data_IF_560893914154
#
_entry.id   IF_560893914154
#
_cell.length_a   1.000
_cell.length_b   1.000
_cell.length_c   1.000
_cell.angle_alpha   90.00
_cell.angle_beta   90.00
_cell.angle_gamma   90.00
#
_symmetry.space_group_name_H-M   'P 1'
#
loop_
_entity.id
_entity.type
_entity.pdbx_description
1 polymer ?
#
# COMPACT_ATOMS: atom_id res chain seq x y z
N UNK A 1 2.37 -25.16 1.86
CA UNK A 1 3.98 -23.81 2.21
C UNK A 1 3.74 -23.06 2.95
N UNK A 2 4.12 -22.43 3.83
CA UNK A 2 4.45 -21.10 4.78
C UNK A 2 4.97 -20.10 3.51
N UNK A 3 3.87 -19.39 4.05
CA UNK A 3 4.18 -17.72 3.39
C UNK A 3 5.78 -17.34 4.27
N UNK A 4 6.76 -16.48 3.97
CA UNK A 4 7.81 -16.05 4.67
C UNK A 4 7.81 -14.70 4.10
N UNK A 5 7.71 -13.77 5.61
CA UNK A 5 7.57 -12.22 4.97
C UNK A 5 9.19 -11.72 6.03
N UNK A 6 10.21 -11.25 5.26
CA UNK A 6 10.71 -11.10 5.83
C UNK A 6 11.01 -9.60 5.29
N UNK A 7 12.12 -8.36 6.08
CA UNK A 7 13.00 -7.35 5.43
C UNK A 7 14.29 -7.20 5.36
N UNK A 8 14.67 -7.04 4.25
CA UNK A 8 16.01 -7.24 3.77
C UNK A 8 16.81 -5.88 3.25
N UNK A 9 17.96 -5.34 3.20
CA UNK A 9 19.04 -4.32 2.97
C UNK A 9 18.82 -4.50 1.66
N UNK A 10 18.58 -3.97 0.80
CA UNK A 10 18.88 -4.49 -1.17
C UNK A 10 19.94 -3.42 -1.43
N UNK A 11 21.28 -4.54 -1.56
CA UNK A 11 22.45 -3.69 -1.94
C UNK A 11 22.73 -3.37 -3.09
N UNK A 12 22.22 -4.02 -4.15
CA UNK A 12 22.03 -3.81 -5.53
C UNK A 12 21.43 -2.69 -5.78
N UNK A 13 21.10 -1.46 -4.71
CA UNK A 13 20.28 -0.44 -5.44
C UNK A 13 21.52 0.52 -4.55
N UNK A 14 21.89 1.31 -4.71
CA UNK A 14 22.54 2.47 -3.42
C UNK A 14 21.78 3.93 -4.44
N UNK A 15 21.54 4.58 -3.23
CA UNK A 15 20.88 5.88 -4.26
C UNK A 15 21.95 7.25 -3.47
N UNK A 16 21.84 8.54 -3.99
CA UNK A 16 22.65 9.16 -4.11
C UNK A 16 23.35 9.97 -3.37
N UNK A 17 22.83 9.02 -1.95
CA UNK A 17 23.15 9.21 -0.25
C UNK A 17 24.28 8.92 0.25
N UNK A 18 24.32 7.36 -0.62
CA UNK A 18 25.06 6.19 -0.19
C UNK A 18 24.39 5.02 0.12
N UNK A 19 23.11 5.54 0.52
CA UNK A 19 22.60 4.56 1.27
C UNK A 19 21.56 3.57 0.12
N UNK A 20 21.20 2.28 0.93
CA UNK A 20 20.84 1.56 0.42
C UNK A 20 19.22 1.33 0.56
N UNK A 21 18.21 1.09 0.11
CA UNK A 21 16.65 0.93 0.16
C UNK A 21 16.21 -0.74 1.31
N UNK A 22 15.61 -0.50 2.35
CA UNK A 22 14.93 -1.61 2.82
C UNK A 22 13.76 -1.78 2.06
N UNK A 23 13.61 -3.00 1.81
CA UNK A 23 12.80 -4.22 1.08
C UNK A 23 12.22 -4.75 1.91
N UNK A 24 10.88 -4.86 1.95
CA UNK A 24 10.34 -5.58 2.00
C UNK A 24 9.52 -6.78 1.16
N UNK A 25 10.17 -8.57 1.48
CA UNK A 25 10.41 -9.71 0.51
C UNK A 25 8.84 -10.76 0.89
N UNK A 26 8.35 -10.58 0.21
CA UNK A 26 7.06 -11.46 0.55
C UNK A 26 7.88 -12.87 -0.52
N UNK A 27 7.43 -14.12 0.04
CA UNK A 27 8.10 -15.55 -0.52
C UNK A 27 6.74 -16.21 -0.85
N UNK A 28 5.82 -16.49 -1.41
CA UNK A 28 4.99 -17.81 -1.28
C UNK A 28 4.78 -18.32 -2.73
N UNK A 29 4.74 -19.66 -2.79
CA UNK A 29 4.71 -20.65 -4.23
C UNK A 29 5.92 -20.25 -5.13
N UNK A 30 6.55 -20.29 -4.30
CA UNK A 30 8.29 -20.52 -5.34
C UNK A 30 8.23 -18.61 -5.67
N UNK A 31 7.65 -18.12 -5.82
CA UNK A 31 7.52 -16.87 -5.95
C UNK A 31 8.05 -15.54 -5.39
N UNK A 32 9.19 -15.00 -5.39
CA UNK A 32 9.64 -13.75 -4.24
C UNK A 32 9.13 -12.13 -5.00
N UNK A 33 8.56 -11.94 -4.41
CA UNK A 33 8.30 -10.31 -4.79
C UNK A 33 8.60 -9.06 -3.55
N UNK A 34 9.18 -8.01 -4.01
CA UNK A 34 10.15 -6.88 -3.48
C UNK A 34 8.85 -5.96 -3.20
N UNK A 35 9.16 -5.13 -1.87
CA UNK A 35 8.37 -3.85 -1.87
C UNK A 35 9.14 -2.95 -0.99
N UNK A 36 9.38 -1.62 -1.62
CA UNK A 36 10.18 -0.79 -0.92
C UNK A 36 9.40 0.11 0.35
N UNK A 37 10.07 -0.22 1.54
CA UNK A 37 9.36 0.43 2.59
C UNK A 37 9.29 1.87 2.79
N UNK A 38 10.28 2.44 1.23
CA UNK A 38 10.26 3.82 1.46
C UNK A 38 11.87 4.54 2.75
N UNK A 39 12.30 3.62 3.00
CA UNK A 39 13.34 3.42 4.01
C UNK A 39 14.58 3.48 3.71
N UNK A 40 15.50 4.36 3.79
CA UNK A 40 17.06 3.31 3.50
C UNK A 40 18.22 3.42 4.40
N UNK A 41 19.17 2.59 4.59
CA UNK A 41 20.18 2.63 5.59
C UNK A 41 21.38 2.72 4.88
N UNK A 42 22.89 2.81 5.88
CA UNK A 42 24.17 2.87 5.48
C UNK A 42 24.09 1.00 5.33
N UNK A 43 24.86 0.33 4.33
CA UNK A 43 25.42 -0.80 5.09
C UNK A 43 26.50 -0.90 6.03
N UNK A 44 26.78 -0.34 6.65
CA UNK A 44 27.69 -0.71 7.89
C UNK A 44 26.91 -0.40 9.30
N UNK A 45 25.55 0.52 8.98
CA UNK A 45 24.41 0.20 10.18
C UNK A 45 23.47 -1.19 10.13
N UNK A 46 23.58 -1.60 8.94
CA UNK A 46 22.50 -2.71 8.84
C UNK A 46 24.02 -4.67 9.21
N UNK A 47 22.96 -5.41 9.75
CA UNK A 47 23.29 -6.74 10.23
C UNK A 47 22.74 -7.38 8.78
N UNK A 48 23.85 -7.85 7.71
CA UNK A 48 23.06 -8.89 6.80
C UNK A 48 22.70 -10.46 7.57
N UNK A 49 23.40 -10.36 8.35
CA UNK A 49 23.41 -12.21 9.08
C UNK A 49 21.99 -12.35 9.57
N UNK A 50 21.31 -11.35 10.35
CA UNK A 50 20.44 -10.70 11.19
C UNK A 50 18.74 -10.33 10.54
N UNK A 51 19.41 -9.87 9.69
CA UNK A 51 18.25 -8.67 9.14
C UNK A 51 18.17 -7.91 9.84
N UNK A 52 18.37 -7.24 10.43
CA UNK A 52 18.40 -6.11 11.50
C UNK A 52 19.28 -4.83 11.34
N UNK A 53 18.77 -3.45 11.81
CA UNK A 53 19.62 -2.69 12.01
C UNK A 53 20.75 -3.00 13.39
N UNK A 54 21.97 -2.62 13.08
CA UNK A 54 23.19 -2.61 14.51
C UNK A 54 22.88 -1.79 15.08
N UNK A 55 23.46 -2.11 16.32
CA UNK A 55 23.38 -1.33 17.54
C UNK A 55 23.95 0.07 17.43
N UNK A 56 24.91 0.54 16.43
CA UNK A 56 25.72 2.13 15.99
C UNK A 56 24.15 2.78 15.32
N UNK A 57 23.00 2.08 14.92
CA UNK A 57 22.42 2.79 13.65
C UNK A 57 21.41 4.01 14.88
N UNK A 58 21.58 4.79 14.06
CA UNK A 58 20.79 6.12 14.61
C UNK A 58 19.58 5.79 14.45
N UNK A 59 18.35 6.09 15.37
CA UNK A 59 17.18 6.14 15.45
C UNK A 59 16.93 4.43 14.92
N UNK A 60 17.46 3.67 15.35
CA UNK A 60 17.20 1.76 15.84
C UNK A 60 16.30 1.39 16.04
N UNK A 61 15.69 2.03 17.16
CA UNK A 61 13.86 1.73 17.67
C UNK A 61 13.24 2.16 16.80
N UNK A 62 13.15 3.07 15.81
CA UNK A 62 12.09 3.75 15.05
C UNK A 62 12.01 2.63 14.01
N UNK A 63 13.47 2.31 13.52
CA UNK A 63 13.38 1.54 11.97
C UNK A 63 12.94 0.13 12.50
N UNK A 64 13.48 -0.27 13.74
CA UNK A 64 12.64 -1.63 13.82
C UNK A 64 10.85 -1.61 14.06
N UNK A 65 10.51 -0.51 14.81
CA UNK A 65 9.44 -0.53 14.80
C UNK A 65 8.43 -0.35 13.29
N UNK A 66 8.69 0.44 12.59
CA UNK A 66 8.56 0.71 11.38
C UNK A 66 8.38 -0.70 10.31
N UNK A 67 9.61 -1.88 11.06
CA UNK A 67 9.85 -2.49 9.74
C UNK A 67 8.72 -3.69 10.64
N UNK A 68 8.57 -3.76 11.69
CA UNK A 68 7.72 -4.81 12.38
C UNK A 68 6.18 -4.24 12.20
N UNK A 69 5.85 -3.38 12.37
CA UNK A 69 4.44 -2.39 11.85
C UNK A 69 4.36 -2.76 10.62
N UNK A 70 5.11 -2.86 8.88
CA UNK A 70 4.91 -3.09 7.58
C UNK A 70 5.15 -4.77 7.99
N UNK A 71 5.27 -5.27 8.41
CA UNK A 71 5.55 -7.17 8.45
C UNK A 71 3.88 -7.87 9.21
N UNK A 72 3.75 -6.78 10.40
CA UNK A 72 2.29 -7.10 11.27
C UNK A 72 1.39 -6.71 9.70
N UNK A 73 1.63 -5.82 8.91
CA UNK A 73 0.34 -5.10 8.31
C UNK A 73 0.09 -6.13 6.99
N UNK A 74 1.07 -6.95 6.51
CA UNK A 74 1.16 -7.70 5.90
C UNK A 74 0.98 -9.45 6.17
N UNK A 75 1.21 -9.35 7.60
CA UNK A 75 0.26 -10.37 7.78
C UNK A 75 -0.89 -10.97 8.29
N UNK A 76 -1.70 -9.42 8.94
CA UNK A 76 -2.61 -9.54 8.93
C UNK A 76 -3.66 -9.78 7.83
N UNK A 77 -3.36 -9.20 6.50
CA UNK A 77 -3.79 -9.20 5.04
C UNK A 77 -3.80 -10.49 4.61
N UNK A 78 -2.57 -11.19 4.79
CA UNK A 78 -2.61 -12.81 4.76
C UNK A 78 -3.69 -13.16 5.40
N UNK A 79 -3.33 -13.42 6.46
CA UNK A 79 -4.31 -13.79 7.90
C UNK A 79 -6.07 -13.99 7.33
N UNK A 80 -6.32 -12.52 7.11
CA UNK A 80 -7.98 -12.09 6.31
C UNK A 80 -7.86 -12.67 5.11
N UNK A 81 -7.39 -13.08 3.87
CA UNK A 81 -7.54 -13.79 3.04
C UNK A 81 -7.56 -15.17 3.42
N UNK A 82 -6.80 -15.26 4.09
CA UNK A 82 -7.53 -17.43 4.19
C UNK A 82 -8.12 -17.28 5.15
N UNK A 83 -8.82 -16.63 6.06
CA UNK A 83 -9.81 -16.79 6.71
C UNK A 83 -11.19 -16.60 5.49
N UNK A 84 -11.19 -15.67 4.85
CA UNK A 84 -11.98 -15.30 3.79
C UNK A 84 -12.02 -16.53 2.76
N UNK A 85 -11.38 -17.49 2.38
CA UNK A 85 -11.01 -18.72 2.10
C UNK A 85 -10.38 -18.34 0.42
N UNK A 86 -10.14 -17.31 0.11
CA UNK A 86 -9.71 -16.93 -0.65
C UNK A 86 -7.83 -17.52 -0.85
N UNK A 87 -7.58 -17.71 -2.74
CA UNK A 87 -6.42 -18.07 -3.09
C UNK A 87 -5.38 -16.64 -3.11
N UNK A 88 -4.43 -16.50 -2.70
CA UNK A 88 -3.61 -14.79 -2.91
C UNK A 88 -1.95 -15.44 -2.98
N UNK A 89 -1.71 -14.57 -4.14
CA UNK A 89 -0.53 -14.73 -4.14
C UNK A 89 0.71 -13.67 -3.76
N UNK A 90 1.94 -14.00 -3.63
CA UNK A 90 3.00 -12.49 -2.92
C UNK A 90 2.67 -11.41 -3.53
N UNK A 91 2.10 -10.95 -5.42
CA UNK A 91 1.71 -9.65 -5.59
C UNK A 91 0.44 -9.49 -4.95
N UNK A 92 -0.46 -10.15 -4.74
CA UNK A 92 -1.96 -9.73 -4.63
C UNK A 92 -1.75 -9.60 -2.99
N UNK A 93 -1.14 -9.85 -2.23
CA UNK A 93 -0.56 -9.34 -1.10
C UNK A 93 -0.15 -8.19 -0.90
N UNK A 94 1.38 -8.00 -1.74
CA UNK A 94 2.08 -6.72 -1.37
C UNK A 94 0.87 -5.46 -2.00
N UNK A 95 0.11 -5.47 -3.38
CA UNK A 95 -0.52 -4.61 -4.06
C UNK A 95 -1.64 -4.46 -2.88
N UNK A 96 -2.37 -5.30 -2.20
CA UNK A 96 -3.34 -4.98 -1.39
C UNK A 96 -2.88 -4.06 0.02
N UNK A 97 -1.22 -4.36 0.03
CA UNK A 97 -0.22 -2.91 1.32
C UNK A 97 -0.51 -2.03 0.88
N UNK A 98 0.40 -1.43 -0.86
CA UNK A 98 0.58 -0.70 -1.30
C UNK A 98 -0.41 0.25 -2.33
N UNK A 99 -1.53 0.12 -2.21
CA UNK A 99 -2.69 0.53 -2.66
C UNK A 99 -2.83 0.53 -1.09
N UNK A 100 -2.33 2.24 -0.78
CA UNK A 100 -3.04 3.32 0.30
C UNK A 100 -4.72 2.69 -0.11
N UNK A 101 -5.67 1.64 0.10
CA UNK A 101 -6.95 1.90 0.47
C UNK A 101 -6.96 2.80 1.40
N UNK A 102 -7.09 4.29 1.00
CA UNK A 102 -7.77 5.47 1.41
C UNK A 102 -8.94 4.78 0.64
N UNK A 103 -9.49 4.11 1.84
CA UNK A 103 -11.31 4.07 1.33
C UNK A 103 -11.75 5.10 1.09
N UNK A 104 -11.76 5.35 -0.41
CA UNK A 104 -12.25 6.49 -0.67
C UNK A 104 -13.77 6.62 -0.61
N UNK A 105 -14.69 7.23 -0.44
CA UNK A 105 -15.71 7.05 -0.47
C UNK A 105 -16.11 7.20 -1.31
N UNK A 106 -17.41 7.09 -1.78
CA UNK A 106 -18.16 7.22 -3.28
C UNK A 106 -17.88 8.71 -4.16
N UNK A 107 -17.74 9.63 -2.79
CA UNK A 107 -17.79 11.00 -3.01
C UNK A 107 -16.58 11.22 -3.76
N UNK A 108 -15.51 11.17 -3.07
CA UNK A 108 -13.94 11.32 -3.20
C UNK A 108 -13.28 10.62 -4.42
N UNK A 109 -13.68 9.42 -4.87
CA UNK A 109 -14.14 9.00 -5.81
C UNK A 109 -14.53 9.23 -7.43
N UNK A 110 -15.76 10.14 -7.04
CA UNK A 110 -16.74 10.60 -8.04
C UNK A 110 -15.98 12.08 -8.42
N UNK A 111 -15.21 12.89 -7.27
CA UNK A 111 -14.60 14.03 -7.60
C UNK A 111 -13.02 14.01 -8.44
N UNK A 112 -12.61 12.67 -7.67
CA UNK A 112 -11.23 12.14 -8.39
C UNK A 112 -11.51 12.09 -10.40
N UNK A 113 -12.75 11.58 -9.91
CA UNK A 113 -13.19 11.16 -11.64
C UNK A 113 -13.33 12.63 -12.19
N UNK A 114 -14.19 13.63 -11.67
CA UNK A 114 -14.05 14.75 -12.31
C UNK A 114 -12.69 15.35 -12.79
N UNK A 115 -12.21 15.70 -11.45
CA UNK A 115 -10.45 16.09 -11.77
C UNK A 115 -9.85 15.39 -13.16
N UNK A 116 -9.99 14.29 -13.39
CA UNK A 116 -9.26 13.59 -14.58
C UNK A 116 -9.94 13.86 -15.56
N UNK A 117 -11.33 13.87 -15.81
CA UNK A 117 -11.99 14.68 -17.08
C UNK A 117 -11.43 16.15 -17.48
N UNK A 118 -11.42 16.61 -16.16
CA UNK A 118 -10.57 18.40 -16.71
C UNK A 118 -8.90 17.96 -17.05
N UNK A 119 -8.39 17.04 -16.55
CA UNK A 119 -7.14 17.31 -17.05
C UNK A 119 -6.89 16.47 -18.41
N UNK A 120 -7.69 15.79 -18.68
CA UNK A 120 -7.86 15.28 -20.26
C UNK A 120 -8.84 16.26 -21.45
N UNK A 121 -8.96 17.13 -21.05
CA UNK A 121 -9.78 17.86 -21.58
C UNK A 121 -10.79 18.13 -21.77
N UNK A 122 -12.06 17.08 -21.91
CA UNK A 122 -13.34 16.23 -21.67
C UNK A 122 -13.70 17.15 -20.87
N UNK A 123 -13.52 18.79 -20.85
CA UNK A 123 -14.44 19.43 -19.86
C UNK A 123 -15.92 19.28 -20.62
N UNK A 124 -16.79 18.88 -21.23
CA UNK A 124 -18.43 18.70 -21.59
C UNK A 124 -18.54 17.55 -20.47
N UNK A 125 -17.86 16.22 -20.55
CA UNK A 125 -18.34 15.35 -20.14
C UNK A 125 -18.01 15.79 -18.15
N UNK A 126 -17.12 16.24 -17.65
CA UNK A 126 -16.93 16.97 -16.57
C UNK A 126 -18.35 17.52 -16.08
N UNK A 127 -18.78 18.53 -16.91
CA UNK A 127 -19.93 19.21 -16.52
C UNK A 127 -21.11 18.21 -16.19
N UNK A 128 -21.02 17.30 -17.17
CA UNK A 128 -21.99 16.05 -16.65
C UNK A 128 -21.83 15.58 -15.57
N UNK A 129 -20.91 15.09 -15.22
CA UNK A 129 -20.79 14.36 -13.88
C UNK A 129 -20.90 14.98 -12.74
N UNK A 130 -20.40 16.74 -13.04
CA UNK A 130 -20.15 17.74 -11.69
C UNK A 130 -22.36 17.86 -11.42
N UNK A 131 -23.06 17.63 -12.48
CA UNK A 131 -24.46 18.16 -12.17
C UNK A 131 -25.08 16.98 -11.52
N UNK A 132 -24.54 15.34 -11.78
CA UNK A 132 -24.97 14.23 -11.42
C UNK A 132 -24.64 14.33 -9.82
N UNK A 133 -23.16 14.68 -9.60
CA UNK A 133 -22.42 14.80 -8.47
C UNK A 133 -23.64 15.63 -7.40
N UNK A 134 -23.88 16.61 -7.88
CA UNK A 134 -24.81 17.64 -7.40
C UNK A 134 -26.34 17.25 -6.88
N UNK A 135 -26.65 16.60 -7.92
CA UNK A 135 -28.17 15.40 -7.32
C UNK A 135 -27.69 14.65 -6.31
N UNK A 136 -26.76 13.62 -6.53
CA UNK A 136 -26.76 12.79 -5.92
C UNK A 136 -26.11 13.57 -4.01
N UNK A 137 -25.64 14.10 -3.77
CA UNK A 137 -25.74 15.18 -2.90
C UNK A 137 -26.76 15.93 -2.00
N UNK A 138 -27.98 16.18 -2.86
CA UNK A 138 -28.70 16.80 -2.97
C UNK A 138 -29.68 15.75 -2.47
N UNK A 139 -30.02 14.38 -3.04
CA UNK A 139 -30.67 13.32 -2.98
C UNK A 139 -29.88 12.90 -1.17
N UNK A 140 -28.93 12.45 -0.89
CA UNK A 140 -28.24 11.65 -0.09
C UNK A 140 -28.10 12.81 1.23
N UNK A 141 -27.68 14.26 0.93
CA UNK A 141 -27.35 14.84 1.57
C UNK A 141 -25.88 15.11 1.78
N UNK A 142 -24.94 13.73 1.79
CA UNK A 142 -23.38 13.21 1.67
C UNK A 142 -22.89 12.47 1.07
N UNK A 143 -21.79 11.98 0.12
CA UNK A 143 -21.42 10.59 -0.58
C UNK A 143 -20.53 9.97 0.59
N UNK A 144 -20.17 10.46 1.76
CA UNK A 144 -19.70 9.59 2.78
C UNK A 144 -19.61 8.22 2.82
N UNK A 145 -20.13 7.25 1.66
CA UNK A 145 -20.61 5.98 1.51
C UNK A 145 -19.35 5.27 1.20
N UNK A 146 -19.06 3.83 2.23
CA UNK A 146 -18.03 3.22 1.07
C UNK A 146 -18.65 2.23 -0.05
N UNK A 147 -17.69 1.94 -1.33
CA UNK A 147 -18.36 1.04 -1.53
C UNK A 147 -18.81 0.21 -1.37
N UNK A 148 -18.13 -0.56 -0.38
CA UNK A 148 -18.92 -1.83 -0.11
C UNK A 148 -19.97 -1.89 0.73
N UNK A 149 -20.88 -0.79 1.37
CA UNK A 149 -22.37 -0.71 1.74
C UNK A 149 -23.34 -0.32 0.25
N UNK A 150 -23.03 -0.49 -0.62
CA UNK A 150 -24.18 -0.27 -1.58
C UNK A 150 -24.17 -1.76 -2.03
N UNK A 151 -25.87 -2.11 -2.09
CA UNK A 151 -25.72 -2.99 -2.54
C UNK A 151 -27.16 -2.78 -4.01
N UNK A 152 -27.06 -4.08 -4.24
CA UNK A 152 -27.49 -4.29 -5.58
C UNK A 152 -29.17 -5.07 -5.49
N UNK A 153 -29.75 -4.06 -4.57
CA UNK A 153 -31.05 -4.90 -4.48
C UNK A 153 -31.87 -4.74 -6.05
#
# INVERSE_FOLDING_TARGET
MSETIKVLCYKSKTLSNGEHPLMLCVCKDRKRKFQSLGLSIKAEQWDFKTNQPKAKCPNRERIILLINEKINEIQKVALDKRIAGKEFTATTLIESTTKNTTNKTVGEYYLTYIQNLKAEKRIRYAGMFEVSYSSFIKFNKHLDIPFFDIDVS
#
